data_IF_403478674912
#
_entry.id   IF_403478674912
#
_cell.length_a   1.000
_cell.length_b   1.000
_cell.length_c   1.000
_cell.angle_alpha   90.00
_cell.angle_beta   90.00
_cell.angle_gamma   90.00
#
_symmetry.space_group_name_H-M   'P 1'
#
loop_
_entity.id
_entity.type
_entity.pdbx_description
1 polymer ?
#
# COMPACT_ATOMS: atom_id res chain seq x y z
N UNK A 1 -3.93 7.18 8.28
CA UNK A 1 -4.90 6.68 6.93
C UNK A 1 -3.82 5.37 6.72
N UNK A 2 -5.00 4.53 6.47
CA UNK A 2 -4.46 3.11 5.92
C UNK A 2 -4.74 3.11 4.53
N UNK A 3 -3.26 2.39 4.00
CA UNK A 3 -3.30 2.18 2.41
C UNK A 3 -2.73 0.90 2.26
N UNK A 4 -3.92 0.36 1.20
CA UNK A 4 -3.71 -0.92 0.47
C UNK A 4 -3.61 -1.09 -0.67
N UNK A 5 -2.43 -1.99 -0.65
CA UNK A 5 -1.37 -1.64 -2.30
C UNK A 5 -1.68 -3.20 -2.70
N UNK A 6 -2.45 -3.32 -3.98
CA UNK A 6 -3.00 -4.85 -4.23
C UNK A 6 -1.93 -4.70 -5.22
N UNK A 7 -1.75 -6.33 -5.70
CA UNK A 7 0.46 -6.16 -6.85
C UNK A 7 1.32 -5.98 -6.60
N UNK A 8 0.85 -5.56 -4.88
CA UNK A 8 2.32 -5.10 -3.82
C UNK A 8 3.92 -6.02 -4.36
N UNK A 9 3.86 -7.35 -4.78
CA UNK A 9 5.26 -7.48 -4.76
C UNK A 9 5.52 -7.41 -6.30
N UNK A 10 4.56 -6.89 -7.35
CA UNK A 10 5.17 -6.52 -8.58
C UNK A 10 6.15 -5.46 -8.52
N UNK A 11 6.70 -5.30 -9.53
CA UNK A 11 7.72 -3.86 -10.04
C UNK A 11 7.30 -2.63 -9.46
N UNK A 12 6.02 -2.21 -10.09
CA UNK A 12 5.19 -1.13 -9.66
C UNK A 12 5.05 -1.14 -8.18
N UNK A 13 4.42 -1.97 -7.89
CA UNK A 13 3.87 -2.35 -6.49
C UNK A 13 4.86 -2.07 -5.56
N UNK A 14 6.30 -2.67 -5.65
CA UNK A 14 7.33 -3.18 -4.53
C UNK A 14 7.54 -1.05 -4.78
N UNK A 15 8.29 -0.47 -5.81
CA UNK A 15 8.33 1.20 -6.04
C UNK A 15 7.69 1.85 -5.16
N UNK A 16 5.93 1.63 -5.28
CA UNK A 16 5.06 2.75 -4.82
C UNK A 16 5.20 1.96 -3.00
N UNK A 17 5.23 0.51 -2.92
CA UNK A 17 5.32 0.55 -1.29
C UNK A 17 6.99 0.71 -0.68
N UNK A 18 7.31 0.95 -0.98
CA UNK A 18 8.54 1.55 -0.60
C UNK A 18 8.52 2.81 -0.26
N UNK A 19 7.89 3.59 -1.13
CA UNK A 19 7.81 5.16 -1.28
C UNK A 19 6.82 5.55 -0.09
N UNK A 20 5.76 4.63 -0.10
CA UNK A 20 4.96 5.37 0.71
C UNK A 20 5.46 4.69 2.54
N UNK A 21 6.58 3.84 2.52
CA UNK A 21 6.98 3.43 3.37
C UNK A 21 8.08 4.35 4.23
N UNK A 22 8.12 5.23 3.35
CA UNK A 22 9.51 6.25 3.25
C UNK A 22 9.02 7.69 3.94
N UNK A 23 7.60 7.90 3.30
CA UNK A 23 6.53 8.51 3.59
C UNK A 23 6.37 8.68 4.94
N UNK A 24 6.09 7.29 5.50
CA UNK A 24 5.47 6.71 6.71
C UNK A 24 6.10 7.46 7.63
N UNK A 25 7.76 7.13 7.40
CA UNK A 25 8.75 6.97 8.45
C UNK A 25 8.94 8.62 8.66
N UNK A 26 8.82 9.36 7.54
CA UNK A 26 9.13 10.80 7.73
C UNK A 26 10.28 10.85 6.61
N UNK A 27 11.02 10.09 5.79
CA UNK A 27 12.05 10.21 5.02
C UNK A 27 11.93 11.00 4.12
N UNK A 28 10.70 11.01 3.36
CA UNK A 28 9.98 12.20 2.40
C UNK A 28 9.44 13.37 3.29
N UNK A 29 10.18 14.69 2.63
CA UNK A 29 9.90 15.68 3.48
C UNK A 29 9.08 16.28 2.25
N UNK A 30 8.72 15.73 0.83
CA UNK A 30 7.72 16.13 0.04
C UNK A 30 6.46 16.41 0.47
N UNK A 31 5.91 15.57 1.42
CA UNK A 31 4.80 15.68 1.17
C UNK A 31 4.33 15.21 3.02
N UNK A 32 4.52 16.29 3.89
CA UNK A 32 4.82 16.59 5.04
C UNK A 32 3.65 16.69 6.04
N UNK A 33 2.58 16.34 5.13
CA UNK A 33 1.05 16.28 5.48
C UNK A 33 0.51 15.01 5.45
N UNK A 34 0.98 14.00 4.76
CA UNK A 34 0.64 12.98 4.78
C UNK A 34 0.87 11.97 5.78
N UNK A 35 -0.39 11.60 6.59
CA UNK A 35 0.00 10.64 7.74
C UNK A 35 -0.90 9.21 7.17
N UNK A 36 0.09 8.45 7.33
CA UNK A 36 0.29 6.91 6.60
C UNK A 36 0.49 6.34 8.43
N UNK A 37 -0.15 5.35 8.54
CA UNK A 37 -0.33 4.60 9.66
C UNK A 37 -0.22 2.98 9.58
N UNK A 38 -0.55 2.82 8.51
CA UNK A 38 0.06 1.10 7.69
C UNK A 38 0.16 1.15 6.23
N UNK A 39 0.59 0.56 5.62
CA UNK A 39 0.90 -0.01 4.32
C UNK A 39 -0.28 -1.88 4.62
N UNK A 40 -0.77 -2.13 3.69
CA UNK A 40 -1.12 -3.56 3.40
C UNK A 40 -0.77 -3.90 2.26
N UNK A 41 -0.40 -4.96 2.14
CA UNK A 41 0.21 -5.51 1.01
C UNK A 41 -0.18 -6.51 0.62
N UNK A 42 -1.18 -6.61 -0.34
CA UNK A 42 -1.70 -7.64 -0.69
C UNK A 42 -1.54 -8.55 -2.20
N UNK A 43 -0.94 -9.13 -2.67
CA UNK A 43 -0.75 -9.92 -4.13
C UNK A 43 -1.26 -11.34 -3.78
N UNK A 44 -0.99 -11.94 -5.37
CA UNK A 44 -1.04 -13.56 -5.42
C UNK A 44 -0.84 -14.30 -4.44
N UNK A 45 -0.17 -14.64 -3.44
CA UNK A 45 -0.29 -15.56 -2.43
C UNK A 45 -0.65 -14.79 -1.15
N UNK A 46 -1.54 -13.78 -1.35
CA UNK A 46 -2.35 -13.36 -0.33
C UNK A 46 -3.72 -14.37 -0.32
N UNK A 47 -4.34 -14.02 0.76
CA UNK A 47 -5.95 -15.04 1.02
C UNK A 47 -7.19 -14.20 0.40
N UNK A 48 -8.57 -14.25 -0.14
CA UNK A 48 -9.39 -13.54 -0.10
C UNK A 48 -9.86 -12.81 0.67
N UNK A 49 -9.78 -13.78 1.93
CA UNK A 49 -9.95 -13.19 3.30
C UNK A 49 -9.04 -11.75 3.78
N UNK A 50 -7.86 -11.57 3.87
CA UNK A 50 -6.88 -10.87 3.76
C UNK A 50 -7.56 -9.38 3.01
N UNK A 51 -7.55 -9.83 1.75
CA UNK A 51 -8.07 -8.66 1.12
C UNK A 51 -9.48 -7.73 1.60
N UNK A 52 -10.43 -8.96 1.79
CA UNK A 52 -11.68 -8.35 2.82
C UNK A 52 -11.38 -7.48 3.92
N UNK A 53 -10.46 -7.64 4.51
CA UNK A 53 -10.09 -7.11 5.89
C UNK A 53 -9.01 -5.56 6.09
N UNK A 54 -8.39 -5.71 4.78
CA UNK A 54 -7.44 -4.63 4.49
C UNK A 54 -8.64 -4.01 4.01
N UNK A 55 -9.19 -4.23 2.63
CA UNK A 55 -10.46 -3.58 2.43
C UNK A 55 -11.08 -2.25 3.29
N UNK A 56 -11.88 -3.37 4.54
CA UNK A 56 -12.46 -2.60 5.51
C UNK A 56 -11.52 -1.60 6.30
N UNK A 57 -10.31 -1.91 6.86
CA UNK A 57 -9.70 -0.90 6.85
C UNK A 57 -8.32 -0.09 6.71
N UNK A 58 -8.52 0.08 5.56
CA UNK A 58 -8.05 0.76 4.24
C UNK A 58 -8.67 2.06 4.04
N UNK A 59 -7.99 3.39 4.01
CA UNK A 59 -8.98 4.69 3.55
C UNK A 59 -9.07 4.87 2.79
N UNK A 60 -7.34 4.05 1.50
CA UNK A 60 -6.94 4.46 0.56
C UNK A 60 -6.58 3.24 -0.34
N UNK A 61 -7.01 2.92 -1.45
CA UNK A 61 -6.39 1.50 -2.34
C UNK A 61 -5.86 2.12 -3.89
N UNK A 62 -4.45 1.05 -4.34
CA UNK A 62 -3.98 1.59 -4.73
C UNK A 62 -3.51 0.07 -5.45
N UNK A 63 -4.75 0.05 -6.64
CA UNK A 63 -4.92 -1.17 -7.31
C UNK A 63 -4.08 -1.37 -8.48
N UNK A 64 -2.67 -2.31 -8.29
CA UNK A 64 -1.86 -2.55 -9.62
C UNK A 64 -1.48 -4.11 -9.80
N UNK A 65 -2.53 -4.47 -9.40
CA UNK A 65 -3.21 -5.60 -9.70
C UNK A 65 -3.26 -6.07 -11.25
N UNK A 66 -2.96 -6.49 -11.94
CA UNK A 66 -3.01 -7.02 -13.59
C UNK A 66 -1.94 -5.60 -14.24
N UNK A 67 -1.20 -4.91 -13.82
CA UNK A 67 -0.38 -3.86 -14.21
C UNK A 67 0.97 -4.59 -14.38
N UNK A 68 1.79 -4.04 -15.69
CA UNK A 68 2.45 -5.05 -16.05
C UNK A 68 3.68 -3.80 -16.41
#
# INVERSE_FOLDING_TARGET
>A
MNILVTGAKGMVGTALCNNLKNIRDGKNKTRPALHIEEIFEYDLDSTPAELDEYCQKADFVFNLAGVN
#
